data_IF_289190942195
#
_entry.id   IF_289190942195
#
_cell.length_a   1.000
_cell.length_b   1.000
_cell.length_c   1.000
_cell.angle_alpha   90.00
_cell.angle_beta   90.00
_cell.angle_gamma   90.00
#
_symmetry.space_group_name_H-M   'P 1'
#
loop_
_entity.id
_entity.type
_entity.pdbx_description
1 polymer ?
#
# COMPACT_ATOMS: atom_id res chain seq x y z
N UNK A 1 -1.23 0.55 25.23
CA UNK A 1 0.72 -0.01 25.11
C UNK A 1 1.23 -0.13 25.88
N UNK A 2 1.75 -1.53 26.37
CA UNK A 2 2.62 -0.83 27.27
C UNK A 2 3.63 -0.15 27.79
N UNK A 3 4.00 0.60 28.51
CA UNK A 3 5.12 1.31 29.20
C UNK A 3 6.15 0.86 28.38
N UNK A 4 6.62 -0.63 28.30
CA UNK A 4 8.10 -0.98 27.71
C UNK A 4 7.97 -0.41 26.28
N UNK A 5 7.09 -0.88 25.35
CA UNK A 5 7.22 -0.70 23.98
C UNK A 5 6.90 1.23 23.38
N UNK A 6 6.06 1.55 24.23
CA UNK A 6 6.08 3.24 24.20
C UNK A 6 7.81 4.01 24.30
N UNK A 7 8.39 3.06 25.14
CA UNK A 7 9.75 3.86 25.58
C UNK A 7 10.75 3.20 24.93
N UNK A 8 10.44 2.08 24.46
CA UNK A 8 11.29 1.59 23.22
C UNK A 8 12.43 2.32 22.56
N UNK A 9 13.79 2.02 23.00
CA UNK A 9 14.75 3.13 22.35
C UNK A 9 15.42 2.44 20.53
N UNK A 10 14.92 2.98 19.62
CA UNK A 10 14.92 2.30 18.26
C UNK A 10 16.52 2.10 18.20
N UNK A 11 17.04 1.23 18.33
CA UNK A 11 18.40 1.03 17.80
C UNK A 11 18.61 2.52 16.73
N UNK A 12 20.14 3.10 16.47
CA UNK A 12 20.60 3.72 15.11
C UNK A 12 19.75 5.10 14.97
N UNK A 13 18.93 5.37 16.08
CA UNK A 13 17.62 6.19 16.42
C UNK A 13 18.15 7.68 16.90
N UNK A 14 19.82 7.70 17.45
CA UNK A 14 20.68 8.85 18.35
C UNK A 14 21.61 9.11 17.77
N UNK A 15 21.88 8.89 16.41
CA UNK A 15 23.88 8.91 16.32
C UNK A 15 23.76 10.73 15.56
N UNK A 16 22.91 11.22 15.33
CA UNK A 16 22.33 12.56 14.77
C UNK A 16 21.28 13.08 16.25
N UNK A 17 22.07 14.72 16.88
CA UNK A 17 22.06 15.22 18.14
C UNK A 17 19.84 15.24 18.28
N UNK A 18 19.48 15.31 19.65
CA UNK A 18 18.29 15.53 20.42
C UNK A 18 17.51 15.60 20.37
N UNK A 19 16.94 14.27 20.87
CA UNK A 19 15.57 13.52 21.16
C UNK A 19 15.38 12.33 19.96
N UNK A 20 16.22 11.76 19.93
CA UNK A 20 16.11 10.28 19.57
C UNK A 20 14.87 9.19 19.50
N UNK A 21 13.93 9.19 18.46
CA UNK A 21 12.50 8.63 18.34
C UNK A 21 12.08 7.74 19.68
N UNK A 22 11.58 7.51 20.15
CA UNK A 22 11.50 6.41 21.00
C UNK A 22 10.12 5.95 21.26
N UNK A 23 9.90 4.48 21.24
CA UNK A 23 8.34 4.15 21.25
C UNK A 23 8.20 3.06 19.61
N UNK A 24 7.70 2.05 19.74
CA UNK A 24 7.06 1.03 18.52
C UNK A 24 6.14 1.31 18.07
N UNK A 25 6.05 1.80 16.57
CA UNK A 25 4.82 2.30 15.90
C UNK A 25 4.06 2.09 15.13
N UNK A 26 3.23 1.26 14.73
CA UNK A 26 3.23 0.80 13.59
C UNK A 26 1.55 1.21 12.75
N UNK A 27 2.12 1.76 11.65
CA UNK A 27 1.77 2.40 10.23
C UNK A 27 0.05 1.26 10.05
N UNK A 28 -1.11 2.13 9.12
CA UNK A 28 -2.00 1.28 9.14
C UNK A 28 -1.73 0.28 8.42
N UNK A 29 -0.53 -0.16 7.76
CA UNK A 29 -0.26 -0.66 6.77
C UNK A 29 0.49 -2.31 7.36
N UNK A 30 1.10 -1.92 8.42
CA UNK A 30 1.69 -2.62 9.20
C UNK A 30 0.79 -3.26 10.30
N UNK A 31 -0.52 -2.86 10.43
CA UNK A 31 -1.66 -3.14 11.56
C UNK A 31 -2.42 -3.99 10.70
N UNK A 32 -2.60 -3.36 9.30
CA UNK A 32 -3.08 -4.34 8.09
C UNK A 32 -2.28 -5.86 7.78
N UNK A 33 -0.89 -5.84 7.73
CA UNK A 33 -0.23 -6.76 7.53
C UNK A 33 -0.19 -7.95 8.50
N UNK A 34 -0.66 -7.80 10.24
CA UNK A 34 -1.20 -8.68 11.26
C UNK A 34 -1.56 -9.41 10.84
N UNK A 35 -2.90 -8.76 10.09
CA UNK A 35 -3.84 -9.92 10.21
C UNK A 35 -4.10 -10.72 8.78
N UNK A 36 -2.71 -11.43 8.21
CA UNK A 36 -2.48 -11.90 7.08
C UNK A 36 -2.13 -13.43 7.36
N UNK A 37 -2.64 -14.08 6.91
CA UNK A 37 -2.80 -15.88 7.33
C UNK A 37 -1.92 -16.42 5.61
N UNK A 38 -0.53 -16.51 5.42
CA UNK A 38 0.22 -17.11 4.47
C UNK A 38 -0.26 -18.53 4.73
N UNK A 39 0.14 -19.31 5.48
CA UNK A 39 -0.39 -20.75 6.27
C UNK A 39 -2.08 -21.03 5.71
N UNK A 40 -2.50 -20.42 5.38
CA UNK A 40 -4.15 -20.51 5.29
C UNK A 40 -4.22 -20.06 3.36
N UNK A 41 -2.99 -19.98 2.71
CA UNK A 41 -3.56 -19.57 1.36
C UNK A 41 -3.54 -20.98 0.45
N UNK A 42 -5.27 -20.61 -0.23
CA UNK A 42 -4.98 -21.91 -1.28
C UNK A 42 -4.69 -21.47 -2.72
N UNK A 43 -4.44 -22.14 -3.95
CA UNK A 43 -4.29 -21.94 -4.97
C UNK A 43 -5.03 -20.95 -5.43
N UNK A 44 -6.74 -21.39 -5.65
CA UNK A 44 -7.42 -20.50 -5.84
C UNK A 44 -7.81 -19.03 -5.49
N UNK A 45 -7.52 -19.34 -4.05
CA UNK A 45 -7.71 -17.81 -3.25
C UNK A 45 -6.46 -16.51 -3.55
N UNK A 46 -5.25 -17.25 -3.68
CA UNK A 46 -4.03 -16.42 -3.75
C UNK A 46 -3.93 -16.34 -5.51
N UNK A 47 -4.63 -17.01 -6.68
CA UNK A 47 -4.60 -16.55 -7.64
C UNK A 47 -5.46 -15.29 -7.54
N UNK A 48 -6.78 -15.29 -7.16
CA UNK A 48 -7.49 -14.35 -7.15
C UNK A 48 -7.19 -13.14 -6.62
N UNK A 49 -6.59 -13.41 -5.60
CA UNK A 49 -5.80 -12.18 -4.79
C UNK A 49 -5.23 -11.92 -5.87
N UNK A 50 -3.82 -12.23 -6.23
CA UNK A 50 -2.77 -11.65 -6.94
C UNK A 50 -3.25 -11.41 -8.22
N UNK A 51 -4.49 -11.54 -8.94
CA UNK A 51 -4.96 -11.06 -9.85
C UNK A 51 -5.57 -9.95 -9.44
N UNK A 52 -6.01 -8.96 -8.65
CA UNK A 52 -7.00 -7.93 -8.09
C UNK A 52 -5.21 -7.22 -7.97
N UNK A 53 -4.46 -7.52 -7.16
CA UNK A 53 -3.48 -7.11 -6.71
C UNK A 53 -2.50 -6.16 -8.39
N UNK A 54 -2.37 -7.69 -9.18
CA UNK A 54 -1.69 -7.23 -10.58
C UNK A 54 -2.65 -5.99 -11.61
N UNK A 55 -3.91 -6.09 -11.41
CA UNK A 55 -4.50 -4.77 -11.99
C UNK A 55 -4.71 -3.74 -11.66
N UNK A 56 -4.68 -3.90 -9.99
CA UNK A 56 -4.56 -2.24 -9.46
C UNK A 56 -3.33 -1.46 -9.80
N UNK A 57 -1.86 -2.40 -10.23
CA UNK A 57 -0.80 -1.81 -10.50
C UNK A 57 -0.94 -1.32 -11.52
N UNK A 58 -1.04 -2.33 -12.84
CA UNK A 58 -1.07 -1.98 -13.98
C UNK A 58 -1.82 -0.88 -14.13
N UNK A 59 -3.15 -0.87 -13.48
CA UNK A 59 -4.14 0.67 -13.24
C UNK A 59 -3.55 1.72 -12.92
N UNK A 60 -2.40 2.03 -11.57
CA UNK A 60 -1.63 2.90 -11.03
C UNK A 60 -0.51 3.01 -12.01
N UNK A 61 -0.56 2.30 -12.85
CA UNK A 61 1.32 2.89 -14.10
C UNK A 61 0.58 3.54 -15.03
N UNK A 62 -1.12 2.97 -15.97
CA UNK A 62 -1.63 3.87 -16.54
C UNK A 62 -1.91 4.86 -15.88
N UNK A 63 -2.40 5.24 -14.57
CA UNK A 63 -3.03 6.72 -14.05
C UNK A 63 -1.54 7.73 -14.09
N UNK A 64 -0.20 6.72 -13.67
CA UNK A 64 1.02 8.03 -14.01
C UNK A 64 1.44 7.99 -15.19
N UNK A 65 1.39 6.99 -16.32
CA UNK A 65 2.05 7.25 -17.56
C UNK A 65 0.72 8.13 -18.32
N UNK A 66 -0.93 8.39 -17.95
CA UNK A 66 -1.52 9.09 -18.38
C UNK A 66 -1.48 10.77 -18.27
N UNK A 67 -0.93 10.50 -16.90
CA UNK A 67 -0.60 11.92 -16.08
C UNK A 67 -2.01 12.49 -15.06
N UNK A 68 -2.98 10.84 -15.13
CA UNK A 68 -4.00 10.97 -13.64
C UNK A 68 -3.49 11.31 -12.34
N UNK A 69 -2.33 10.81 -11.79
CA UNK A 69 -1.32 10.79 -10.80
C UNK A 69 -0.13 11.25 -11.44
N UNK A 70 0.47 11.84 -10.14
CA UNK A 70 1.98 12.30 -10.29
C UNK A 70 2.94 11.44 -9.70
N UNK A 71 3.98 11.83 -9.43
CA UNK A 71 5.43 11.40 -8.41
C UNK A 71 5.50 12.32 -7.48
N UNK A 72 5.89 11.76 -6.23
CA UNK A 72 6.15 12.61 -4.93
C UNK A 72 7.21 11.89 -4.89
N UNK A 73 8.14 13.44 -4.27
CA UNK A 73 9.32 13.21 -4.10
C UNK A 73 10.23 12.90 -2.37
N UNK A 74 10.71 11.98 -2.09
CA UNK A 74 10.94 12.17 -0.79
C UNK A 74 12.67 12.88 -0.88
N UNK A 75 12.60 13.46 0.28
CA UNK A 75 14.02 14.18 0.87
C UNK A 75 14.68 15.69 0.09
N UNK A 76 13.20 16.58 -0.82
CA UNK A 76 14.31 17.99 -1.25
C UNK A 76 14.33 18.67 -0.08
N UNK A 77 15.80 19.49 -0.37
CA UNK A 77 16.31 20.34 0.71
C UNK A 77 15.54 22.02 0.68
N UNK A 78 13.70 21.34 0.51
CA UNK A 78 13.32 22.58 0.75
C UNK A 78 12.31 22.41 2.29
N UNK A 79 12.81 23.57 2.88
CA UNK A 79 11.91 23.90 4.22
C UNK A 79 10.56 23.89 4.40
N UNK A 80 9.76 23.18 3.98
CA UNK A 80 8.69 22.66 3.67
C UNK A 80 7.81 21.43 3.98
N UNK A 81 7.83 21.00 4.52
CA UNK A 81 7.23 19.80 4.38
C UNK A 81 7.18 18.51 2.89
N UNK A 82 6.02 17.86 2.93
CA UNK A 82 5.47 17.48 1.90
C UNK A 82 5.19 18.57 0.49
N UNK A 83 5.70 19.31 0.24
CA UNK A 83 5.16 20.29 -1.05
C UNK A 83 4.84 19.03 -2.08
N UNK A 84 3.53 19.35 -2.05
CA UNK A 84 2.89 18.62 -3.34
C UNK A 84 3.06 19.57 -4.33
N UNK A 85 3.89 19.31 -4.97
CA UNK A 85 4.44 20.22 -6.26
C UNK A 85 3.45 20.06 -7.46
N UNK A 86 2.53 20.23 -7.98
CA UNK A 86 1.94 19.63 -9.13
C UNK A 86 3.07 20.79 -10.04
N UNK A 87 4.59 20.52 -10.24
CA UNK A 87 5.12 20.50 -11.60
C UNK A 87 4.42 20.30 -12.68
N UNK A 88 3.77 21.21 -13.19
CA UNK A 88 2.67 20.93 -14.49
C UNK A 88 4.02 21.14 -15.96
N UNK A 89 5.22 21.58 -15.47
CA UNK A 89 6.24 21.54 -16.66
C UNK A 89 7.57 20.30 -16.20
N UNK A 90 7.52 20.05 -17.44
CA UNK A 90 8.18 18.70 -18.14
C UNK A 90 7.50 17.56 -18.06
N UNK A 91 6.54 17.54 -18.41
CA UNK A 91 5.59 15.96 -18.86
C UNK A 91 5.72 16.06 -20.40
N UNK A 92 6.75 16.04 -21.05
CA UNK A 92 6.99 16.26 -22.73
C UNK A 92 7.60 14.73 -22.61
N UNK A 93 6.69 13.88 -22.45
CA UNK A 93 6.97 12.49 -22.88
C UNK A 93 6.86 11.88 -24.49
N UNK A 94 7.96 10.86 -24.51
CA UNK A 94 7.80 10.89 -25.60
C UNK A 94 6.82 9.65 -26.55
N UNK A 95 6.38 9.75 -27.06
CA UNK A 95 5.54 9.34 -27.90
C UNK A 95 5.83 7.84 -27.73
N UNK A 96 4.43 6.73 -27.68
CA UNK A 96 4.50 5.62 -27.35
C UNK A 96 5.19 5.05 -28.76
N UNK A 97 6.34 4.62 -28.37
CA UNK A 97 7.31 3.70 -29.81
C UNK A 97 6.79 2.35 -29.20
N UNK A 98 6.71 0.99 -30.19
CA UNK A 98 6.18 -0.03 -29.46
C UNK A 98 7.36 -0.50 -30.01
N UNK A 99 8.25 -1.30 -28.55
CA UNK A 99 9.18 -2.22 -28.75
C UNK A 99 10.56 -1.92 -28.81
N UNK A 100 10.92 -0.77 -28.15
CA UNK A 100 12.56 -0.33 -28.17
C UNK A 100 12.80 -0.15 -26.76
N UNK A 101 14.24 -0.11 -26.79
CA UNK A 101 15.38 0.04 -25.34
C UNK A 101 14.72 1.41 -24.86
N UNK A 102 14.66 1.46 -23.34
CA UNK A 102 14.67 2.44 -22.55
C UNK A 102 15.89 3.62 -23.19
N UNK A 103 15.14 4.93 -23.44
CA UNK A 103 16.23 6.04 -23.79
C UNK A 103 17.26 6.23 -22.60
N UNK A 104 19.14 6.16 -22.98
CA UNK A 104 19.84 6.39 -22.14
C UNK A 104 19.65 7.34 -20.91
N UNK A 105 19.65 7.28 -19.81
CA UNK A 105 19.45 8.71 -18.92
C UNK A 105 20.80 9.95 -19.37
N UNK A 106 20.74 10.89 -18.27
CA UNK A 106 21.16 11.91 -18.47
C UNK A 106 22.07 12.09 -17.42
N UNK A 107 23.03 12.23 -17.81
CA UNK A 107 24.39 12.44 -16.91
C UNK A 107 23.89 12.90 -15.74
N UNK A 108 24.12 12.29 -14.37
CA UNK A 108 24.13 12.35 -13.13
C UNK A 108 23.70 11.12 -12.36
N UNK A 109 25.06 11.25 -11.17
CA UNK A 109 25.28 9.60 -10.64
C UNK A 109 24.52 9.03 -9.45
N UNK A 110 23.35 9.96 -9.04
CA UNK A 110 22.28 9.79 -8.15
C UNK A 110 20.47 9.64 -8.70
N UNK A 111 20.24 9.40 -9.99
CA UNK A 111 18.99 10.31 -10.11
C UNK A 111 18.17 9.07 -10.44
N UNK A 112 18.69 7.39 -10.12
CA UNK A 112 18.26 6.48 -10.38
C UNK A 112 17.93 5.59 -8.77
N UNK A 113 17.47 6.16 -8.29
CA UNK A 113 16.96 5.42 -6.66
C UNK A 113 15.41 5.29 -6.56
N UNK A 114 14.54 3.97 -7.55
CA UNK A 114 13.66 4.17 -7.14
C UNK A 114 12.65 4.49 -5.79
N UNK A 115 13.29 4.35 -4.91
CA UNK A 115 13.03 4.41 -2.76
C UNK A 115 12.75 5.78 -2.92
N UNK A 116 12.92 6.86 -3.99
CA UNK A 116 13.67 8.32 -3.68
C UNK A 116 11.73 9.23 -3.93
N UNK A 117 11.17 7.72 -4.57
CA UNK A 117 9.78 8.66 -4.90
C UNK A 117 8.46 7.62 -4.85
N UNK A 118 7.71 8.29 -4.78
CA UNK A 118 6.12 7.31 -4.73
C UNK A 118 5.18 8.39 -5.64
N UNK A 119 4.10 7.54 -5.71
CA UNK A 119 2.94 8.29 -6.79
C UNK A 119 1.55 8.85 -5.51
N UNK A 120 1.06 10.14 -5.80
CA UNK A 120 0.00 10.84 -5.15
C UNK A 120 -0.83 9.07 -4.98
N UNK A 121 -1.57 9.08 -3.87
CA UNK A 121 -2.36 7.54 -4.18
C UNK A 121 -3.76 8.29 -4.56
N UNK A 122 -4.37 7.50 -5.33
CA UNK A 122 -5.26 7.42 -5.81
C UNK A 122 -6.83 6.31 -4.94
N UNK A 123 -7.64 6.27 -4.16
CA UNK A 123 -8.18 5.68 -3.57
C UNK A 123 -9.86 5.33 -4.48
N UNK A 124 -9.74 3.86 -4.80
CA UNK A 124 -10.86 3.29 -5.40
C UNK A 124 -11.39 2.84 -4.78
N UNK A 125 -11.38 2.86 -3.47
CA UNK A 125 -12.21 1.34 -2.57
C UNK A 125 -12.65 0.10 -3.21
N UNK A 126 -13.72 -0.76 -3.06
CA UNK A 126 -14.10 -1.70 -3.19
C UNK A 126 -14.54 -1.91 -4.99
N UNK A 127 -14.84 -2.47 -5.74
CA UNK A 127 -15.32 -2.66 -6.98
C UNK A 127 -16.56 -4.38 -7.40
N UNK A 128 -16.88 -4.13 -7.85
CA UNK A 128 -18.19 -5.36 -8.15
C UNK A 128 -17.35 -6.54 -8.33
N UNK A 129 -17.46 -8.09 -8.54
CA UNK A 129 -16.84 -8.79 -8.64
C UNK A 129 -16.65 -9.33 -10.34
N UNK A 130 -17.34 -8.63 -11.11
CA UNK A 130 -17.54 -8.85 -12.78
C UNK A 130 -16.42 -8.16 -13.24
N UNK A 131 -15.78 -6.90 -12.51
CA UNK A 131 -14.46 -6.08 -12.65
C UNK A 131 -13.23 -7.06 -12.63
N UNK A 132 -12.99 -8.09 -11.83
CA UNK A 132 -12.00 -8.99 -11.85
C UNK A 132 -11.59 -9.92 -13.10
N UNK A 133 -12.74 -10.03 -13.90
CA UNK A 133 -12.60 -10.93 -15.16
C UNK A 133 -11.13 -11.16 -16.21
N UNK A 134 -11.27 -9.61 -16.47
CA UNK A 134 -9.79 -9.11 -17.19
C UNK A 134 -9.52 -7.92 -16.43
N UNK A 135 -7.97 -7.37 -17.28
CA UNK A 135 -7.60 -6.31 -17.34
C UNK A 135 -8.57 -4.78 -17.62
N UNK A 136 -9.11 -4.81 -18.80
CA UNK A 136 -10.23 -4.02 -19.39
C UNK A 136 -11.61 -3.99 -18.33
N UNK A 137 -12.23 -5.19 -18.20
CA UNK A 137 -13.42 -4.81 -17.13
C UNK A 137 -12.43 -4.36 -15.84
N UNK A 138 -11.62 -4.53 -14.77
CA UNK A 138 -11.05 -3.62 -13.97
C UNK A 138 -10.91 -2.16 -14.43
N UNK A 139 -10.01 -1.73 -15.67
CA UNK A 139 -9.95 -0.45 -15.36
C UNK A 139 -11.38 0.50 -15.91
N UNK A 140 -11.83 -0.31 -16.97
CA UNK A 140 -13.54 0.77 -16.67
C UNK A 140 -14.47 0.63 -15.84
N UNK A 141 -14.56 -0.59 -14.99
CA UNK A 141 -14.72 -0.43 -14.21
C UNK A 141 -14.47 0.56 -12.85
N UNK A 142 -13.45 0.81 -12.83
CA UNK A 142 -12.56 1.76 -11.64
C UNK A 142 -12.76 2.89 -12.34
N UNK A 143 -12.77 3.44 -13.69
CA UNK A 143 -13.38 4.41 -14.03
C UNK A 143 -14.05 5.01 -13.98
N UNK A 144 -15.19 4.01 -14.46
CA UNK A 144 -16.17 4.26 -14.46
C UNK A 144 -16.82 5.43 -12.58
N UNK A 145 -16.42 4.16 -12.10
CA UNK A 145 -16.43 4.24 -10.39
C UNK A 145 -15.77 6.26 -9.63
N UNK A 146 -14.64 6.62 -10.41
CA UNK A 146 -14.11 7.58 -9.90
C UNK A 146 -14.77 8.42 -10.95
N UNK A 147 -15.34 8.29 -12.08
CA UNK A 147 -15.83 9.23 -12.93
C UNK A 147 -17.42 9.61 -12.36
N UNK A 148 -18.05 8.61 -11.46
CA UNK A 148 -19.62 8.83 -11.27
C UNK A 148 -20.11 9.58 -10.86
N UNK A 149 -21.28 10.22 -10.68
CA UNK A 149 -22.00 11.72 -9.94
C UNK A 149 -21.15 12.46 -8.81
N UNK A 150 -20.97 13.74 -8.92
CA UNK A 150 -20.07 13.82 -7.79
C UNK A 150 -21.70 13.88 -6.89
N UNK A 151 -21.08 13.46 -5.38
CA UNK A 151 -22.07 14.17 -3.91
C UNK A 151 -22.33 15.04 -3.96
N UNK A 152 -23.50 15.90 -2.98
CA UNK A 152 -23.60 17.11 -3.08
C UNK A 152 -22.81 17.92 -1.74
N UNK A 153 -21.75 18.64 -2.28
CA UNK A 153 -20.78 19.35 -1.20
C UNK A 153 -19.53 18.48 -1.25
N UNK A 154 -19.32 18.07 -2.53
CA UNK A 154 -18.08 17.56 -2.97
C UNK A 154 -16.64 18.50 -2.60
N UNK A 155 -15.35 18.25 -2.23
CA UNK A 155 -14.58 18.89 -2.10
C UNK A 155 -13.84 19.42 -3.54
N UNK A 156 -13.53 20.10 -3.72
CA UNK A 156 -12.86 20.51 -4.76
C UNK A 156 -11.83 19.76 -5.22
N UNK A 157 -10.78 19.25 -5.04
CA UNK A 157 -9.90 19.00 -5.33
C UNK A 157 -10.25 17.30 -5.93
N UNK A 158 -11.94 16.82 -4.95
CA UNK A 158 -12.15 15.05 -5.72
C UNK A 158 -13.12 15.68 -7.45
N UNK A 159 -13.18 17.16 -7.23
CA UNK A 159 -13.65 16.93 -8.46
C UNK A 159 -12.72 17.47 -9.50
N UNK A 160 -12.01 17.92 -9.43
CA UNK A 160 -10.57 18.23 -10.20
C UNK A 160 -10.57 16.71 -10.24
N UNK A 161 -10.03 15.96 -9.46
CA UNK A 161 -9.14 14.54 -10.04
C UNK A 161 -10.66 13.59 -10.73
N UNK A 162 -11.90 13.90 -10.43
CA UNK A 162 -12.80 13.12 -11.34
C UNK A 162 -12.83 14.06 -13.16
N UNK A 163 -12.38 15.59 -13.04
CA UNK A 163 -12.16 16.02 -14.50
C UNK A 163 -10.87 15.28 -15.06
N UNK A 164 -9.80 14.91 -14.24
CA UNK A 164 -8.84 14.23 -14.56
C UNK A 164 -8.87 12.73 -15.53
N UNK A 165 -9.56 12.26 -14.70
CA UNK A 165 -9.79 10.81 -15.11
C UNK A 165 -10.61 10.61 -16.23
N UNK A 166 -12.09 11.63 -15.87
CA UNK A 166 -12.68 11.39 -16.90
C UNK A 166 -11.67 12.17 -18.69
N UNK A 167 -11.13 12.92 -18.67
CA UNK A 167 -10.33 13.08 -20.00
C UNK A 167 -9.36 12.61 -20.08
N UNK A 168 -8.54 12.03 -19.17
CA UNK A 168 -7.64 11.25 -19.74
C UNK A 168 -7.32 9.72 -19.61
N UNK A 169 -8.51 8.86 -18.90
CA UNK A 169 -8.92 7.58 -19.29
C UNK A 169 -10.10 7.26 -19.72
N UNK A 170 -10.73 8.28 -20.44
CA UNK A 170 -12.30 8.04 -21.44
C UNK A 170 -11.94 6.93 -22.39
N UNK A 171 -12.94 6.74 -23.30
CA UNK A 171 -13.52 5.19 -23.81
C UNK A 171 -12.48 5.71 -25.38
N UNK A 172 -12.45 7.00 -25.18
CA UNK A 172 -12.16 7.67 -26.58
C UNK A 172 -10.45 8.03 -26.21
N UNK A 173 -9.93 7.75 -25.04
CA UNK A 173 -8.77 8.18 -24.50
C UNK A 173 -7.51 6.83 -23.92
N UNK A 174 -8.53 5.88 -23.83
CA UNK A 174 -8.08 4.71 -23.82
C UNK A 174 -8.54 3.20 -24.14
N UNK A 175 -8.10 2.40 -25.01
CA UNK A 175 -9.07 1.88 -25.74
C UNK A 175 -8.62 0.31 -25.17
N UNK A 176 -9.63 -0.98 -25.85
CA UNK A 176 -8.95 -2.30 -25.17
C UNK A 176 -7.79 -2.44 -26.08
N UNK A 177 -7.13 -2.09 -27.37
CA UNK A 177 -5.72 -2.28 -27.43
C UNK A 177 -4.78 -1.50 -26.75
N UNK A 178 -5.15 -0.92 -25.74
CA UNK A 178 -4.23 0.19 -25.02
C UNK A 178 -4.22 -0.94 -23.72
N UNK A 179 -4.94 -1.17 -23.35
CA UNK A 179 -4.81 -1.89 -22.15
C UNK A 179 -4.31 -3.01 -22.22
N UNK A 180 -4.79 -3.85 -23.64
CA UNK A 180 -4.24 -4.97 -23.72
C UNK A 180 -2.56 -5.43 -23.99
N UNK A 181 -2.08 -3.66 -24.72
CA UNK A 181 -0.29 -3.37 -24.90
C UNK A 181 0.20 -3.67 -23.03
N UNK A 182 -0.87 -2.92 -22.39
CA UNK A 182 -0.36 -2.44 -20.92
C UNK A 182 0.06 -3.70 -20.04
N UNK A 183 -0.89 -4.84 -19.78
CA UNK A 183 -0.95 -5.94 -19.85
C UNK A 183 0.05 -6.75 -20.82
N UNK A 184 0.10 -7.13 -21.68
CA UNK A 184 1.60 -7.16 -22.64
C UNK A 184 2.91 -7.19 -21.46
N UNK A 185 2.69 -5.94 -21.67
CA UNK A 185 4.19 -5.33 -21.38
C UNK A 185 4.73 -5.68 -19.74
N UNK A 186 3.49 -5.79 -18.75
CA UNK A 186 3.40 -5.63 -17.25
C UNK A 186 3.36 -7.15 -17.14
N UNK A 187 2.39 -8.17 -17.97
CA UNK A 187 2.47 -9.52 -17.75
C UNK A 187 3.49 -10.25 -16.87
N UNK A 188 4.39 -10.23 -17.66
CA UNK A 188 6.14 -11.02 -17.47
C UNK A 188 6.64 -10.49 -15.65
N UNK A 189 6.45 -9.92 -15.19
CA UNK A 189 6.31 -8.47 -14.44
C UNK A 189 5.71 -9.07 -12.98
N UNK A 190 4.36 -9.94 -13.27
CA UNK A 190 3.64 -10.42 -12.08
C UNK A 190 4.23 -11.09 -11.01
N UNK A 191 4.89 -12.22 -11.37
CA UNK A 191 5.60 -12.60 -10.09
C UNK A 191 6.52 -12.20 -9.07
N UNK A 192 7.01 -10.82 -10.20
CA UNK A 192 8.07 -9.91 -9.26
C UNK A 192 6.53 -9.46 -8.57
N UNK A 193 5.66 -8.61 -8.21
CA UNK A 193 4.84 -8.44 -7.79
C UNK A 193 4.04 -9.47 -6.21
N UNK A 194 3.82 -10.61 -6.81
CA UNK A 194 3.85 -11.76 -6.04
C UNK A 194 4.45 -12.05 -4.97
N UNK A 195 5.85 -12.15 -5.16
CA UNK A 195 6.86 -12.28 -4.33
C UNK A 195 6.95 -11.59 -3.65
N UNK A 196 6.92 -9.60 -3.97
CA UNK A 196 6.99 -8.58 -3.17
C UNK A 196 5.79 -8.84 -1.63
N UNK A 197 4.20 -9.00 -2.30
CA UNK A 197 3.10 -9.13 -1.75
C UNK A 197 3.11 -10.29 -0.74
N UNK A 198 3.70 -11.89 -1.16
CA UNK A 198 4.07 -12.57 -0.72
C UNK A 198 5.36 -12.88 0.82
N UNK A 199 6.32 -11.86 0.74
CA UNK A 199 7.52 -11.17 1.69
C UNK A 199 6.55 -10.76 2.70
N UNK A 200 6.10 -9.55 1.87
CA UNK A 200 5.25 -8.34 2.73
C UNK A 200 4.17 -9.23 3.96
N UNK A 201 3.54 -10.65 3.34
CA UNK A 201 2.52 -11.67 4.08
C UNK A 201 3.00 -12.40 5.13
N UNK A 202 4.64 -12.91 4.88
CA UNK A 202 5.39 -13.36 5.93
C UNK A 202 5.83 -12.60 6.88
N UNK A 203 5.90 -11.19 7.00
CA UNK A 203 6.00 -10.31 8.13
C UNK A 203 5.04 -10.60 9.25
N UNK A 204 3.74 -10.88 8.67
CA UNK A 204 2.28 -10.66 9.82
C UNK A 204 2.53 -11.34 11.10
N UNK A 205 3.62 -12.59 11.08
CA UNK A 205 3.68 -13.27 12.12
C UNK A 205 4.18 -12.65 13.41
N UNK A 206 5.44 -11.87 12.80
CA UNK A 206 6.31 -11.10 13.65
C UNK A 206 5.35 -9.76 14.38
N UNK A 207 5.01 -8.94 13.37
CA UNK A 207 3.94 -7.83 13.46
C UNK A 207 3.10 -7.83 14.45
N UNK A 208 1.94 -9.64 14.52
CA UNK A 208 1.48 -10.04 15.19
C UNK A 208 1.69 -10.33 16.85
N UNK A 209 2.82 -10.77 16.80
CA UNK A 209 3.77 -11.26 18.16
C UNK A 209 3.70 -10.15 18.48
N UNK A 210 4.33 -9.20 17.87
CA UNK A 210 4.39 -7.43 19.04
C UNK A 210 3.27 -7.09 19.52
N UNK A 211 2.53 -7.28 18.74
CA UNK A 211 1.28 -6.85 19.18
C UNK A 211 0.37 -8.12 20.56
N UNK A 212 0.70 -9.12 20.19
CA UNK A 212 0.65 -9.54 21.62
C UNK A 212 0.93 -9.70 22.90
N UNK A 213 2.46 -9.48 22.14
CA UNK A 213 3.83 -9.37 23.77
C UNK A 213 3.26 -7.69 24.48
N UNK A 214 2.87 -6.65 23.54
CA UNK A 214 2.67 -5.36 24.11
C UNK A 214 1.34 -5.46 24.99
N UNK A 215 0.28 -6.23 24.48
CA UNK A 215 -0.97 -6.28 25.06
C UNK A 215 -0.66 -6.96 26.39
N UNK A 216 -0.06 -8.17 26.68
CA UNK A 216 0.39 -8.69 27.81
C UNK A 216 1.51 -8.20 28.16
N UNK A 217 2.53 -6.98 27.78
CA UNK A 217 2.89 -6.61 28.89
C UNK A 217 2.37 -5.42 29.67
N UNK A 218 1.14 -4.79 28.66
CA UNK A 218 -0.20 -4.10 29.19
C UNK A 218 -0.71 -4.31 30.59
N UNK A 219 -1.20 -6.19 30.54
CA UNK A 219 -1.57 -5.76 31.76
C UNK A 219 -0.68 -6.37 33.11
N UNK A 220 0.69 -7.01 32.61
CA UNK A 220 1.95 -7.33 33.83
C UNK A 220 2.32 -5.82 34.33
N UNK A 221 2.15 -4.73 33.57
CA UNK A 221 2.50 -3.39 34.02
C UNK A 221 1.59 -2.98 34.96
N UNK A 222 0.22 -3.36 34.85
CA UNK A 222 -1.07 -2.95 35.79
C UNK A 222 -0.54 -3.30 37.36
N UNK A 223 0.22 -4.18 37.46
CA UNK A 223 0.46 -5.11 38.97
C UNK A 223 -0.39 -5.85 39.23
N UNK A 224 -0.08 -6.41 40.89
CA UNK A 224 -0.71 -7.22 41.26
C UNK A 224 -1.74 -7.10 41.88
N UNK A 225 -1.93 -5.96 42.03
CA UNK A 225 -3.43 -5.35 42.90
C UNK A 225 -4.56 -4.61 41.85
N UNK A 226 -4.27 -5.07 40.56
CA UNK A 226 -4.99 -4.52 39.77
C UNK A 226 -5.24 -6.37 38.74
N UNK A 227 -4.48 -6.69 38.42
CA UNK A 227 -4.29 -7.52 37.82
C UNK A 227 -3.41 -8.92 38.65
N UNK A 228 -4.09 -9.88 39.03
CA UNK A 228 -3.96 -11.17 39.49
C UNK A 228 -2.54 -11.98 38.82
N UNK A 229 -3.48 -12.49 37.63
CA UNK A 229 -2.81 -12.97 36.78
C UNK A 229 -2.76 -12.90 34.97
N UNK A 230 -1.87 -13.32 34.14
CA UNK A 230 -2.41 -12.89 32.73
C UNK A 230 -1.42 -13.83 31.87
N UNK A 231 -1.93 -14.16 30.74
CA UNK A 231 -0.87 -14.88 30.07
C UNK A 231 -2.08 -14.35 28.52
N UNK A 232 -0.87 -15.36 27.24
CA UNK A 232 -1.73 -15.48 26.26
C UNK A 232 -1.69 -16.67 25.90
N UNK A 233 -2.72 -17.60 25.06
CA UNK A 233 -3.37 -18.64 25.12
C UNK A 233 -4.13 -18.66 23.22
N UNK A 234 -3.43 -19.86 22.55
CA UNK A 234 -4.02 -20.04 21.68
C UNK A 234 -5.88 -20.99 21.78
N UNK A 235 -6.55 -20.26 21.42
CA UNK A 235 -8.10 -21.11 21.30
C UNK A 235 -8.40 -21.57 20.36
N UNK A 236 -8.03 -21.72 19.55
CA UNK A 236 -8.01 -22.34 18.23
C UNK A 236 -7.01 -23.06 17.42
N UNK A 237 -6.88 -23.72 16.28
CA UNK A 237 -5.85 -24.24 15.70
C UNK A 237 -5.77 -22.98 14.66
N UNK A 238 -4.18 -23.11 14.29
CA UNK A 238 -4.27 -21.95 13.22
C UNK A 238 -5.01 -22.14 11.93
N UNK A 239 -5.28 -23.11 11.13
CA UNK A 239 -6.00 -23.51 10.06
C UNK A 239 -7.23 -23.66 10.40
N UNK A 240 -7.54 -23.39 11.55
CA UNK A 240 -9.19 -22.40 11.97
C UNK A 240 -9.55 -21.60 11.92
N UNK A 241 -8.49 -20.96 12.54
CA UNK A 241 -8.72 -19.31 12.21
C UNK A 241 -7.16 -19.01 12.60
N UNK A 242 -6.90 -18.42 12.06
CA UNK A 242 -5.31 -17.61 11.98
C UNK A 242 -4.73 -16.53 12.82
N UNK A 243 -6.34 -15.69 13.74
CA UNK A 243 -6.48 -14.90 14.66
C UNK A 243 -6.92 -15.81 15.88
N UNK A 244 -6.35 -16.97 16.55
CA UNK A 244 -6.39 -17.85 17.38
C UNK A 244 -5.64 -17.19 18.69
N UNK A 245 -5.45 -16.09 19.06
CA UNK A 245 -4.83 -15.51 20.48
C UNK A 245 -5.61 -14.95 21.03
N UNK A 246 -5.97 -15.06 22.23
CA UNK A 246 -6.35 -13.98 22.96
C UNK A 246 -5.26 -13.84 24.08
N UNK A 247 -5.26 -12.52 24.47
CA UNK A 247 -4.67 -11.94 25.63
C UNK A 247 -5.84 -12.14 27.30
N UNK A 248 -5.45 -13.11 27.89
CA UNK A 248 -5.66 -13.66 29.14
C UNK A 248 -5.49 -12.20 30.31
N UNK A 249 -6.40 -11.65 31.21
CA UNK A 249 -5.78 -10.94 32.37
C UNK A 249 -7.16 -11.22 33.45
N UNK A 250 -6.93 -11.90 34.49
CA UNK A 250 -7.81 -12.24 35.45
C UNK A 250 -7.85 -11.08 36.79
N UNK A 251 -8.68 -10.20 36.67
CA UNK A 251 -8.76 -9.06 37.64
C UNK A 251 -8.80 -9.63 38.93
N UNK A 252 -8.38 -8.81 39.98
CA UNK A 252 -7.86 -9.17 41.53
C UNK A 252 -9.58 -8.98 41.86
#
# INVERSE_FOLDING_TARGET
MSERLARYRIPGAGEHGEGGEVGVRFNITARMMACQAPGNWGPHDSEAFMTRHFYRSVLQRIFLDRGVIGRVFYGGEDEGGPTTSFTTEDNSLPTPTPAAAAPPPPNGTDSHNPLRFSTNPLILGSLPRRCFTSLPAYVRGAVAKLTAAAAPGEPAQHAACRARVAARMGADALTDGDMAAYEAAYGPRRRELEAVWSLMAFSAGVVESVIAVDRWLFLREQGPAVVRDCWVETLFEYGLSPRNLVVVGIKR
#
